data_IF_407726007249
#
_entry.id   IF_407726007249
#
_cell.length_a   1.000
_cell.length_b   1.000
_cell.length_c   1.000
_cell.angle_alpha   90.00
_cell.angle_beta   90.00
_cell.angle_gamma   90.00
#
_symmetry.space_group_name_H-M   'P 1'
#
loop_
_entity.id
_entity.type
_entity.pdbx_description
1 polymer ?
#
# COMPACT_ATOMS: atom_id res chain seq x y z
N UNK A 1 7.36 2.29 -25.11
CA UNK A 1 5.86 3.06 -24.14
C UNK A 1 6.31 4.12 -23.84
N UNK A 2 5.78 4.91 -23.34
CA UNK A 2 5.83 6.00 -22.60
C UNK A 2 5.94 5.80 -20.83
N UNK A 3 4.51 4.62 -20.58
CA UNK A 3 4.21 4.45 -19.23
C UNK A 3 5.19 3.63 -18.55
N UNK A 4 6.16 2.58 -19.82
CA UNK A 4 7.48 1.62 -19.09
C UNK A 4 8.53 2.51 -17.76
N UNK A 5 8.85 3.52 -18.27
CA UNK A 5 9.87 4.18 -17.36
C UNK A 5 9.77 4.95 -16.54
N UNK A 6 8.60 4.96 -15.87
CA UNK A 6 7.58 5.38 -14.43
C UNK A 6 7.69 4.61 -13.24
N UNK A 7 7.37 3.39 -13.69
CA UNK A 7 6.86 2.21 -12.65
C UNK A 7 8.09 1.40 -11.84
N UNK A 8 8.25 0.67 -11.27
CA UNK A 8 9.36 0.58 -10.36
C UNK A 8 8.83 -0.72 -10.60
N UNK A 9 8.99 -1.74 -11.36
CA UNK A 9 9.38 -3.74 -11.44
C UNK A 9 10.38 -4.44 -10.49
N UNK A 10 9.97 -5.24 -9.16
CA UNK A 10 10.39 -6.07 -8.46
C UNK A 10 10.07 -7.38 -8.93
N UNK A 11 10.83 -8.34 -9.76
CA UNK A 11 10.60 -9.58 -9.62
C UNK A 11 11.08 -10.88 -8.84
N UNK A 12 10.40 -12.18 -8.27
CA UNK A 12 11.22 -12.57 -7.40
C UNK A 12 12.46 -12.26 -6.57
N UNK A 13 11.87 -11.32 -5.81
CA UNK A 13 13.12 -11.10 -4.64
C UNK A 13 12.66 -11.28 -3.06
N UNK A 14 13.28 -11.99 -2.53
CA UNK A 14 13.66 -12.63 -1.22
C UNK A 14 14.44 -11.73 -0.20
N UNK A 15 13.06 -11.52 0.74
CA UNK A 15 13.87 -11.20 2.26
C UNK A 15 13.88 -12.18 3.42
N UNK A 16 14.76 -12.72 3.44
CA UNK A 16 14.72 -13.67 4.72
C UNK A 16 15.79 -13.52 5.80
N UNK A 17 15.07 -13.40 6.90
CA UNK A 17 15.52 -12.78 7.97
C UNK A 17 16.04 -13.99 8.72
N UNK A 18 17.13 -14.03 9.75
CA UNK A 18 17.89 -15.48 10.34
C UNK A 18 17.02 -15.86 11.57
N UNK A 19 17.55 -17.02 12.15
CA UNK A 19 17.08 -17.92 13.47
C UNK A 19 16.57 -16.48 14.37
N UNK A 20 15.27 -16.84 14.86
CA UNK A 20 14.95 -15.63 15.39
C UNK A 20 14.25 -14.52 14.91
N UNK A 21 14.26 -14.58 13.75
CA UNK A 21 13.17 -13.45 13.02
C UNK A 21 14.18 -12.42 12.79
N UNK A 22 13.05 -11.36 11.75
CA UNK A 22 13.83 -10.14 11.47
C UNK A 22 13.20 -8.75 12.64
N UNK A 23 13.55 -7.93 12.55
CA UNK A 23 13.06 -6.90 13.27
C UNK A 23 12.94 -5.54 11.99
N UNK A 24 12.09 -5.16 11.89
CA UNK A 24 12.19 -3.79 11.16
C UNK A 24 11.42 -2.60 11.98
N UNK A 25 12.33 -1.77 12.10
CA UNK A 25 11.47 -0.20 12.46
C UNK A 25 12.22 0.78 12.21
N UNK A 26 10.97 1.65 12.52
CA UNK A 26 11.40 3.32 11.39
C UNK A 26 10.38 3.90 12.72
N UNK A 27 11.67 4.25 13.85
CA UNK A 27 10.75 5.29 14.67
C UNK A 27 11.97 6.56 15.62
N UNK A 28 11.47 7.24 15.54
CA UNK A 28 12.05 8.72 16.50
C UNK A 28 11.46 10.04 15.93
N UNK A 29 12.18 11.00 16.07
CA UNK A 29 11.65 12.17 15.36
C UNK A 29 12.83 12.82 14.12
N UNK A 30 12.37 13.91 13.68
CA UNK A 30 13.33 14.90 13.12
C UNK A 30 14.21 15.64 13.64
N UNK A 31 14.96 16.22 13.07
CA UNK A 31 16.37 17.17 14.07
C UNK A 31 15.50 18.26 14.34
N UNK A 32 14.32 18.23 14.13
CA UNK A 32 13.80 19.87 14.95
C UNK A 32 12.94 19.19 16.52
N UNK A 33 13.16 17.54 16.68
CA UNK A 33 12.06 16.99 18.13
C UNK A 33 10.86 16.64 17.41
N UNK A 34 10.38 16.96 16.35
CA UNK A 34 9.30 16.69 15.94
C UNK A 34 8.71 15.11 15.21
N UNK A 35 7.61 14.48 15.88
CA UNK A 35 7.48 12.91 15.44
C UNK A 35 7.15 13.53 13.46
N UNK A 36 7.69 12.44 12.65
CA UNK A 36 7.34 12.80 11.39
C UNK A 36 6.62 11.02 10.97
N UNK A 37 6.01 11.44 9.77
CA UNK A 37 5.16 9.68 8.97
C UNK A 37 6.38 9.24 8.85
N UNK A 38 6.81 8.05 9.56
CA UNK A 38 7.75 6.95 9.82
C UNK A 38 6.83 5.79 8.80
N UNK A 39 7.25 5.34 7.88
CA UNK A 39 7.18 3.94 7.65
C UNK A 39 8.16 2.99 7.38
N UNK A 40 7.71 1.94 7.92
CA UNK A 40 8.02 0.36 8.07
C UNK A 40 7.69 -0.49 7.41
N UNK A 41 8.34 -1.46 6.88
CA UNK A 41 7.74 -3.02 5.86
C UNK A 41 8.95 -3.64 5.65
N UNK A 42 8.50 -4.65 6.07
CA UNK A 42 9.33 -5.91 5.94
C UNK A 42 10.14 -6.42 4.58
N UNK A 43 9.14 -5.61 3.50
CA UNK A 43 10.18 -5.84 1.90
C UNK A 43 9.95 -4.15 2.12
N UNK A 44 9.41 -3.33 2.08
CA UNK A 44 9.29 -1.65 1.17
C UNK A 44 8.67 -1.19 2.44
N UNK A 45 9.98 0.11 3.20
CA UNK A 45 8.68 0.90 3.99
C UNK A 45 7.70 1.39 3.51
N UNK A 46 8.36 2.31 2.11
CA UNK A 46 7.13 3.22 1.21
C UNK A 46 7.12 3.04 -0.34
N UNK A 47 6.36 2.92 -1.01
CA UNK A 47 6.45 2.24 -2.24
C UNK A 47 5.04 3.65 -2.72
N UNK A 48 5.58 3.62 -4.09
CA UNK A 48 4.92 4.63 -4.79
C UNK A 48 4.60 4.08 -6.31
N UNK A 49 4.05 3.42 -7.09
CA UNK A 49 3.51 2.87 -8.69
C UNK A 49 4.35 1.83 -8.85
N UNK A 50 4.92 1.22 -7.48
CA UNK A 50 5.74 0.03 -7.96
C UNK A 50 4.76 -1.32 -8.19
N UNK A 51 5.32 -2.19 -9.47
CA UNK A 51 4.88 -3.61 -9.50
C UNK A 51 5.74 -4.80 -8.76
N UNK A 52 4.95 -5.44 -7.65
CA UNK A 52 6.08 -6.84 -7.39
C UNK A 52 5.58 -7.85 -7.44
N UNK A 53 6.06 -8.82 -8.01
CA UNK A 53 5.72 -9.92 -8.26
C UNK A 53 6.66 -11.41 -7.72
N UNK A 54 5.90 -12.07 -7.32
CA UNK A 54 6.72 -13.30 -6.52
C UNK A 54 7.64 -13.12 -5.74
N UNK A 55 7.45 -12.23 -4.76
CA UNK A 55 8.37 -11.53 -3.68
C UNK A 55 7.68 -12.14 -2.72
N UNK A 56 8.96 -12.42 -1.39
CA UNK A 56 8.65 -12.73 -0.13
C UNK A 56 8.90 -12.01 0.91
N UNK A 57 8.95 -12.14 2.41
CA UNK A 57 9.20 -11.94 3.60
C UNK A 57 9.42 -12.93 4.09
N UNK A 58 10.29 -13.77 4.71
CA UNK A 58 10.22 -14.58 5.67
C UNK A 58 11.17 -14.50 6.95
N UNK A 59 10.61 -15.26 7.94
CA UNK A 59 11.46 -15.35 9.15
C UNK A 59 11.27 -13.71 9.47
N UNK A 60 10.13 -13.48 9.39
CA UNK A 60 9.57 -11.39 10.07
C UNK A 60 9.64 -11.68 11.55
N UNK A 61 9.47 -11.24 12.33
CA UNK A 61 9.54 -10.93 13.85
C UNK A 61 8.07 -10.11 14.13
N UNK A 62 8.83 -8.86 13.93
CA UNK A 62 7.99 -7.76 14.32
C UNK A 62 8.63 -6.27 13.22
N UNK A 63 7.85 -5.90 12.77
CA UNK A 63 7.88 -4.31 11.78
C UNK A 63 7.50 -3.64 12.80
N UNK A 64 7.61 -1.93 13.44
CA UNK A 64 7.37 -0.93 14.21
C UNK A 64 7.53 0.06 13.35
N UNK A 65 6.57 1.31 13.70
CA UNK A 65 6.78 2.44 12.99
C UNK A 65 6.29 3.80 14.19
N UNK A 66 6.47 4.31 14.26
CA UNK A 66 5.92 5.45 15.34
C UNK A 66 4.44 5.23 15.35
N UNK A 67 4.45 5.38 17.47
CA UNK A 67 2.64 5.47 17.47
C UNK A 67 1.83 6.66 17.35
N UNK A 68 2.11 7.61 16.36
CA UNK A 68 1.81 8.91 16.16
C UNK A 68 2.13 8.93 14.51
N UNK A 69 1.41 9.07 13.58
CA UNK A 69 1.90 9.60 12.55
C UNK A 69 2.28 8.46 11.83
N UNK A 70 3.25 6.79 12.05
CA UNK A 70 3.88 6.36 11.67
C UNK A 70 2.44 4.80 10.96
N UNK A 71 3.48 4.23 10.16
CA UNK A 71 2.80 3.65 9.19
C UNK A 71 3.81 2.07 9.30
N UNK A 72 3.08 0.97 9.78
CA UNK A 72 3.69 -0.45 9.64
C UNK A 72 3.05 -1.19 8.80
N UNK A 73 3.71 -2.22 8.06
CA UNK A 73 3.09 -3.68 7.29
C UNK A 73 4.13 -4.41 7.17
N UNK A 74 3.69 -5.45 7.26
CA UNK A 74 4.73 -6.67 6.91
C UNK A 74 5.08 -6.73 5.95
N UNK A 75 4.70 -6.36 4.87
CA UNK A 75 5.28 -6.48 3.98
C UNK A 75 5.57 -4.90 3.10
N UNK A 76 5.05 -4.41 3.08
CA UNK A 76 5.13 -2.63 2.72
C UNK A 76 4.32 -1.78 3.82
N UNK A 77 4.94 -1.02 4.22
CA UNK A 77 4.31 0.21 5.27
C UNK A 77 3.14 0.72 4.75
N UNK A 78 3.91 1.98 3.54
CA UNK A 78 2.81 2.73 2.85
C UNK A 78 2.95 2.34 1.43
N UNK A 79 2.19 1.82 0.49
CA UNK A 79 1.79 1.91 -0.75
C UNK A 79 1.14 3.15 -1.25
N UNK A 80 0.93 3.84 -2.10
CA UNK A 80 0.78 4.79 -2.68
C UNK A 80 0.66 4.71 -4.02
N UNK A 81 -0.33 5.53 -5.05
CA UNK A 81 -0.14 5.60 -6.52
C UNK A 81 0.86 7.00 -6.96
N UNK A 82 1.28 6.80 -7.69
CA UNK A 82 2.43 8.10 -8.57
C UNK A 82 1.62 8.40 -9.49
N UNK A 83 1.93 10.49 -9.14
CA UNK A 83 1.62 10.99 -9.38
C UNK A 83 1.09 11.49 -11.05
N UNK A 84 -0.27 11.75 -11.09
CA UNK A 84 -0.25 12.07 -13.08
C UNK A 84 0.82 13.38 -13.36
N UNK A 85 1.29 13.73 -12.18
CA UNK A 85 2.17 14.93 -13.03
C UNK A 85 3.68 14.53 -13.12
N UNK A 86 3.72 13.23 -12.89
CA UNK A 86 5.03 12.60 -13.00
C UNK A 86 5.67 11.87 -14.46
N UNK A 87 4.15 11.58 -14.89
CA UNK A 87 4.10 11.17 -16.49
C UNK A 87 3.79 12.28 -17.14
N UNK A 88 2.97 13.33 -16.83
CA UNK A 88 2.68 14.89 -17.79
C UNK A 88 4.49 15.22 -17.71
N UNK A 89 5.07 15.27 -16.88
CA UNK A 89 6.48 15.86 -17.00
C UNK A 89 7.50 15.66 -17.85
N UNK A 90 7.34 13.92 -18.49
CA UNK A 90 7.95 13.44 -19.48
C UNK A 90 7.45 12.92 -20.42
N UNK A 91 6.27 12.70 -21.29
CA UNK A 91 5.52 12.55 -22.17
C UNK A 91 4.73 13.62 -22.91
N UNK A 92 5.13 13.88 -23.85
CA UNK A 92 4.05 14.80 -24.96
C UNK A 92 2.51 14.84 -24.50
N UNK A 93 2.11 15.48 -23.46
CA UNK A 93 0.42 15.43 -23.42
C UNK A 93 -0.29 15.17 -24.30
N UNK A 94 -0.05 15.23 -25.92
CA UNK A 94 -0.96 15.43 -27.05
C UNK A 94 -1.06 13.99 -27.36
N UNK A 95 0.13 13.17 -27.01
CA UNK A 95 -0.15 11.98 -26.96
C UNK A 95 -1.17 10.95 -25.57
N UNK A 96 -1.07 11.29 -25.02
CA UNK A 96 -1.83 11.21 -23.98
C UNK A 96 -3.38 11.21 -24.27
N UNK A 97 -3.59 11.71 -25.34
CA UNK A 97 -5.00 12.38 -25.28
C UNK A 97 -6.13 11.32 -26.01
N UNK A 98 -5.68 10.40 -26.02
CA UNK A 98 -6.59 9.34 -26.06
C UNK A 98 -6.93 8.76 -25.16
N UNK A 99 -8.04 8.07 -24.98
CA UNK A 99 -8.82 8.15 -23.22
C UNK A 99 -8.13 6.16 -23.15
N UNK A 100 -8.02 5.57 -24.24
CA UNK A 100 -7.04 4.40 -23.92
C UNK A 100 -6.02 4.24 -23.37
N UNK A 101 -5.31 5.49 -23.88
CA UNK A 101 -4.07 5.59 -23.67
C UNK A 101 -3.96 5.71 -22.17
N UNK A 102 -4.81 7.00 -22.19
CA UNK A 102 -5.10 7.38 -20.51
C UNK A 102 -5.14 6.47 -19.13
N UNK A 103 -5.83 5.50 -19.63
CA UNK A 103 -6.22 4.59 -18.60
C UNK A 103 -5.16 3.65 -18.69
N UNK A 104 -4.14 3.17 -19.82
CA UNK A 104 -3.08 2.55 -19.93
C UNK A 104 -1.79 3.07 -18.92
N UNK A 105 -1.63 4.43 -19.31
CA UNK A 105 -1.17 5.32 -18.54
C UNK A 105 -1.30 5.12 -16.89
N UNK A 106 -2.14 4.93 -16.40
CA UNK A 106 -3.16 5.18 -14.90
C UNK A 106 -2.56 4.03 -14.15
N UNK A 107 -3.11 2.74 -15.25
CA UNK A 107 -2.44 1.13 -14.23
C UNK A 107 -1.05 1.45 -13.85
N UNK A 108 0.04 2.38 -14.72
CA UNK A 108 1.15 1.96 -14.39
C UNK A 108 1.63 2.86 -13.17
N UNK A 109 0.40 3.65 -13.13
CA UNK A 109 0.84 4.60 -11.84
C UNK A 109 0.18 3.76 -10.26
N UNK A 110 -0.87 3.04 -10.42
CA UNK A 110 -1.42 2.14 -9.48
C UNK A 110 -0.53 1.28 -9.06
N UNK A 111 0.02 1.18 -7.49
CA UNK A 111 0.70 -0.19 -7.21
C UNK A 111 0.42 -1.24 -7.40
N UNK A 112 1.24 -2.74 -7.49
CA UNK A 112 0.41 -4.39 -8.15
C UNK A 112 1.31 -4.99 -7.20
N UNK A 113 0.79 -5.81 -6.09
CA UNK A 113 1.84 -6.90 -5.61
C UNK A 113 0.90 -8.69 -6.15
N UNK A 114 1.42 -9.18 -7.18
CA UNK A 114 1.24 -10.45 -7.12
C UNK A 114 1.95 -11.49 -6.65
N UNK A 115 1.37 -12.84 -5.96
CA UNK A 115 1.86 -13.36 -5.83
C UNK A 115 3.02 -13.40 -4.59
N UNK A 116 2.78 -12.02 -3.66
CA UNK A 116 3.58 -11.27 -2.46
C UNK A 116 2.91 -12.35 -1.23
N UNK A 117 3.95 -12.68 -0.27
CA UNK A 117 4.10 -13.43 0.67
C UNK A 117 4.48 -12.75 1.82
N UNK A 118 3.92 -12.40 2.92
CA UNK A 118 4.61 -12.30 4.48
C UNK A 118 4.47 -13.48 5.45
N UNK A 119 5.45 -13.97 5.98
CA UNK A 119 5.73 -15.21 6.90
C UNK A 119 6.49 -14.62 8.00
N UNK A 120 5.76 -14.54 9.45
CA UNK A 120 5.88 -13.88 10.69
C UNK A 120 6.83 -15.49 11.56
N UNK A 121 7.57 -15.52 11.86
CA UNK A 121 8.30 -15.67 13.53
C UNK A 121 6.82 -16.25 14.61
N UNK A 122 6.70 -17.14 15.41
CA UNK A 122 6.33 -17.25 16.44
C UNK A 122 6.55 -16.24 17.34
N UNK A 123 4.90 -15.49 17.93
CA UNK A 123 4.99 -14.15 18.53
C UNK A 123 5.21 -13.06 17.49
N UNK A 124 5.09 -12.97 16.03
CA UNK A 124 6.06 -11.65 15.63
C UNK A 124 4.27 -11.30 15.05
N UNK A 125 4.69 -10.07 15.12
CA UNK A 125 3.17 -9.01 14.31
C UNK A 125 4.00 -7.51 13.67
N UNK A 126 2.82 -6.62 14.05
CA UNK A 126 3.11 -5.02 13.58
C UNK A 126 2.60 -3.86 14.65
N UNK A 127 3.15 -3.06 15.15
CA UNK A 127 2.91 -1.88 15.81
C UNK A 127 3.10 -0.73 15.16
N UNK A 128 2.66 0.53 15.02
CA UNK A 128 2.46 1.49 14.82
C UNK A 128 1.46 2.30 15.04
N UNK A 129 1.00 3.51 14.53
CA UNK A 129 -0.18 4.18 14.55
C UNK A 129 -1.16 3.50 13.45
N UNK A 130 -0.91 3.13 12.39
CA UNK A 130 -1.53 2.55 11.44
C UNK A 130 -0.80 1.28 10.96
N UNK A 131 -1.27 0.47 11.64
CA UNK A 131 -0.55 -1.09 11.55
C UNK A 131 -1.39 -1.95 10.73
N UNK A 132 -0.72 -2.75 9.59
CA UNK A 132 -1.19 -4.06 9.01
C UNK A 132 -0.49 -5.28 8.56
N UNK A 133 -0.87 -6.19 8.92
CA UNK A 133 -0.36 -7.54 8.85
C UNK A 133 0.93 -7.46 7.55
N UNK A 134 -0.04 -7.20 6.49
CA UNK A 134 0.59 -7.15 5.27
C UNK A 134 0.89 -5.60 4.58
N UNK A 135 0.08 -4.39 4.56
CA UNK A 135 0.38 -3.52 4.67
C UNK A 135 -0.02 -2.36 5.84
N UNK A 136 0.50 -1.12 5.95
CA UNK A 136 0.08 -0.39 6.81
C UNK A 136 -0.74 0.43 5.96
N UNK A 137 -0.39 1.69 5.00
CA UNK A 137 -1.34 2.50 4.13
C UNK A 137 -1.64 1.52 3.03
N UNK A 138 -2.38 1.37 2.55
CA UNK A 138 -2.78 1.13 1.10
C UNK A 138 -3.74 1.59 0.17
N UNK A 139 -3.29 2.89 -0.62
CA UNK A 139 -3.84 3.22 -1.02
C UNK A 139 -3.76 3.22 -2.46
N UNK A 140 -5.06 2.36 -2.77
CA UNK A 140 -5.29 1.72 -4.71
C UNK A 140 -4.15 0.91 -4.88
N UNK A 141 -4.54 0.67 -6.27
CA UNK A 141 -4.15 -0.37 -6.74
C UNK A 141 -4.09 -1.98 -6.60
N UNK A 142 -3.49 -3.41 -6.51
CA UNK A 142 -4.15 -4.24 -6.72
C UNK A 142 -2.71 -5.50 -5.79
N UNK A 143 -3.73 -6.87 -5.10
CA UNK A 143 -3.10 -7.37 -4.24
C UNK A 143 -4.00 -8.54 -5.29
N UNK A 144 -3.34 -9.56 -5.62
CA UNK A 144 -3.62 -10.58 -6.08
C UNK A 144 -2.57 -12.16 -6.27
N UNK A 145 -2.79 -13.27 -5.61
CA UNK A 145 -2.19 -14.26 -5.43
C UNK A 145 -3.04 -15.35 -5.71
N UNK A 146 -3.90 -15.30 -7.25
CA UNK A 146 -4.72 -16.24 -7.90
C UNK A 146 -3.56 -17.64 -8.41
N UNK A 147 -2.21 -16.98 -8.67
CA UNK A 147 -1.16 -18.29 -9.40
C UNK A 147 -0.55 -18.80 -8.44
N UNK A 148 -0.40 -18.52 -7.35
CA UNK A 148 -0.20 -19.13 -5.84
C UNK A 148 -0.87 -20.56 -5.94
N UNK A 149 -1.48 -20.92 -6.41
CA UNK A 149 -2.28 -22.58 -7.11
C UNK A 149 -3.33 -22.55 -5.48
N UNK A 150 -4.24 -23.54 -5.69
CA UNK A 150 -5.28 -23.88 -5.12
C UNK A 150 -4.92 -24.12 -3.75
N UNK A 151 -5.58 -23.30 -2.59
CA UNK A 151 -5.56 -23.55 -0.93
C UNK A 151 -4.38 -22.38 -0.73
N UNK A 152 -3.38 -21.33 -1.70
CA UNK A 152 -2.69 -20.71 -0.95
C UNK A 152 -2.93 -19.40 -1.61
N UNK A 153 -4.31 -18.50 -0.73
CA UNK A 153 -4.97 -17.55 -1.62
C UNK A 153 -4.51 -16.70 0.13
N UNK A 154 -3.16 -16.58 0.27
CA UNK A 154 -2.59 -15.64 1.67
C UNK A 154 -1.43 -14.74 1.39
N UNK A 155 -1.36 -13.41 1.38
CA UNK A 155 -0.76 -12.78 1.72
C UNK A 155 -0.34 -12.85 3.18
N UNK A 156 -0.97 -13.27 4.29
CA UNK A 156 -0.13 -13.28 5.17
C UNK A 156 -0.25 -14.83 6.24
N UNK A 157 1.07 -15.15 6.91
CA UNK A 157 1.30 -16.72 7.30
C UNK A 157 1.58 -15.62 8.74
N UNK A 158 1.31 -16.87 9.74
CA UNK A 158 1.64 -17.05 11.01
C UNK A 158 1.83 -15.21 11.93
N UNK A 159 0.72 -14.92 11.52
CA UNK A 159 0.75 -13.03 12.09
C UNK A 159 0.16 -13.53 13.55
N UNK A 160 0.30 -13.08 14.78
CA UNK A 160 0.12 -13.05 15.70
C UNK A 160 -0.66 -11.93 16.60
N UNK A 161 -0.19 -10.85 16.38
CA UNK A 161 -0.32 -9.34 16.75
C UNK A 161 -0.46 -8.78 15.78
N UNK A 162 -1.49 -7.88 15.76
CA UNK A 162 -1.07 -6.44 15.44
C UNK A 162 -1.88 -5.13 16.13
N UNK A 163 -0.55 -4.49 16.12
CA UNK A 163 -1.01 -3.38 17.43
C UNK A 163 -1.14 -1.80 16.54
N UNK A 164 -2.37 -1.44 16.40
CA UNK A 164 -2.59 0.28 15.90
C UNK A 164 -2.74 0.97 16.82
N UNK A 165 -2.79 2.18 16.84
CA UNK A 165 -2.93 3.89 17.73
C UNK A 165 -4.26 3.93 16.93
N UNK A 166 -4.01 4.43 15.56
CA UNK A 166 -5.50 4.54 14.71
C UNK A 166 -6.04 3.76 14.27
N UNK A 167 -5.19 2.80 13.64
CA UNK A 167 -5.66 1.96 12.75
C UNK A 167 -5.49 0.73 12.48
N UNK A 168 -5.48 -0.54 12.49
CA UNK A 168 -5.53 -2.03 12.74
C UNK A 168 -6.18 -3.17 11.88
N UNK A 169 -5.45 -3.49 11.45
CA UNK A 169 -5.82 -5.06 10.31
C UNK A 169 -5.35 -6.03 10.08
N UNK A 170 -6.05 -7.01 10.30
CA UNK A 170 -5.07 -8.50 9.92
C UNK A 170 -4.33 -8.30 8.80
N UNK A 171 -4.79 -7.84 7.36
CA UNK A 171 -4.19 -7.60 6.02
C UNK A 171 -3.95 -6.47 6.18
N UNK A 172 -4.98 -4.86 5.90
CA UNK A 172 -4.19 -3.67 5.71
C UNK A 172 -4.71 -2.73 7.08
N UNK A 173 -3.93 -2.13 7.89
CA UNK A 173 -4.27 -1.22 8.68
C UNK A 173 -5.40 0.06 8.49
N UNK A 174 -5.24 0.42 7.18
CA UNK A 174 -5.83 1.68 6.56
C UNK A 174 -5.52 1.71 4.54
N UNK A 175 -6.97 1.16 4.24
CA UNK A 175 -7.11 0.79 2.91
C UNK A 175 -8.03 1.49 1.83
N UNK A 176 -7.68 2.52 1.34
CA UNK A 176 -8.50 3.72 0.96
C UNK A 176 -7.89 3.96 -0.76
N UNK A 177 -8.95 4.15 -1.70
CA UNK A 177 -9.17 4.73 -2.99
C UNK A 177 -8.46 6.10 -3.18
N UNK A 178 -7.60 5.94 -4.03
CA UNK A 178 -6.33 7.14 -3.93
C UNK A 178 -7.04 8.47 -4.51
N UNK A 179 -6.23 9.75 -4.95
CA UNK A 179 -6.65 10.88 -4.89
C UNK A 179 -7.61 11.74 -6.37
N UNK A 180 -8.10 10.73 -6.51
CA UNK A 180 -9.35 11.33 -7.73
C UNK A 180 -10.66 11.37 -6.73
N UNK A 181 -10.52 10.81 -5.34
CA UNK A 181 -11.51 11.28 -4.13
C UNK A 181 -10.29 12.66 -3.37
N UNK A 182 -9.17 13.24 -4.05
CA UNK A 182 -8.83 14.40 -3.34
C UNK A 182 -8.99 15.58 -3.98
N UNK A 183 -10.34 15.65 -4.17
CA UNK A 183 -11.30 16.55 -5.14
C UNK A 183 -10.29 17.87 -4.97
N UNK A 184 -9.44 18.45 -4.72
CA UNK A 184 -8.33 19.64 -4.75
C UNK A 184 -7.65 19.22 -5.85
N UNK A 185 -6.79 18.15 -6.02
CA UNK A 185 -5.67 17.80 -7.29
C UNK A 185 -6.87 17.28 -8.34
N UNK A 186 -7.40 16.71 -8.25
CA UNK A 186 -8.57 15.52 -9.12
C UNK A 186 -8.91 16.56 -9.93
N UNK A 187 -9.77 17.39 -9.54
CA UNK A 187 -10.23 18.90 -10.52
C UNK A 187 -9.64 19.37 -11.64
N UNK A 188 -8.11 19.53 -10.63
CA UNK A 188 -7.25 19.95 -11.75
C UNK A 188 -6.80 18.83 -12.84
N UNK A 189 -6.94 17.48 -13.02
CA UNK A 189 -6.70 17.09 -13.96
C UNK A 189 -8.10 16.69 -14.69
N UNK A 190 -9.23 16.77 -14.13
CA UNK A 190 -10.68 17.07 -15.28
C UNK A 190 -10.24 18.71 -15.73
N UNK A 191 -9.82 19.60 -15.04
CA UNK A 191 -9.66 21.23 -15.86
C UNK A 191 -8.81 21.00 -16.77
N UNK A 192 -7.67 20.23 -17.07
CA UNK A 192 -6.76 19.92 -18.14
C UNK A 192 -7.20 18.65 -18.92
N UNK A 193 -8.25 18.33 -18.83
CA UNK A 193 -9.06 17.20 -19.96
C UNK A 193 -9.97 17.65 -20.27
N UNK A 194 -10.43 19.40 -19.78
CA UNK A 194 -11.86 20.03 -20.64
C UNK A 194 -10.69 20.42 -22.28
N UNK A 195 -11.49 19.53 -23.05
CA UNK A 195 -10.74 20.05 -24.68
C UNK A 195 -11.07 18.34 -24.95
N UNK A 196 -10.74 17.23 -23.88
CA UNK A 196 -10.67 16.08 -24.47
C UNK A 196 -12.44 15.23 -24.83
N UNK A 197 -12.41 14.50 -25.29
CA UNK A 197 -13.62 13.19 -25.80
C UNK A 197 -13.67 12.87 -25.44
N UNK A 198 -13.60 12.85 -23.85
CA UNK A 198 -14.05 12.17 -22.64
C UNK A 198 -15.05 11.78 -22.64
N UNK A 199 -15.77 10.30 -22.38
CA UNK A 199 -16.88 10.10 -22.53
C UNK A 199 -17.15 9.46 -21.02
N UNK A 200 -18.90 9.41 -20.43
CA UNK A 200 -18.63 8.69 -18.95
C UNK A 200 -18.21 7.88 -18.62
N UNK A 201 -18.36 6.67 -19.70
CA UNK A 201 -17.95 5.47 -19.90
C UNK A 201 -16.59 5.35 -18.89
N UNK A 202 -15.46 6.29 -19.90
CA UNK A 202 -13.97 6.52 -20.02
C UNK A 202 -13.81 6.86 -18.34
N UNK A 203 -14.72 7.77 -18.15
CA UNK A 203 -14.29 8.55 -16.50
C UNK A 203 -14.56 7.92 -15.56
N UNK A 204 -16.08 6.64 -15.75
CA UNK A 204 -15.85 5.56 -15.00
C UNK A 204 -15.00 4.62 -14.95
N UNK A 205 -14.49 4.48 -15.90
CA UNK A 205 -13.25 3.71 -15.63
C UNK A 205 -12.17 3.92 -15.27
N UNK A 206 -11.81 5.13 -15.66
CA UNK A 206 -10.31 6.08 -14.72
C UNK A 206 -10.68 5.91 -13.42
N UNK A 207 -12.08 6.38 -12.86
CA UNK A 207 -12.57 6.29 -11.35
C UNK A 207 -11.98 4.78 -10.65
N UNK A 208 -12.78 3.78 -11.38
CA UNK A 208 -12.67 2.20 -10.96
C UNK A 208 -11.24 2.04 -10.88
N UNK A 209 -10.38 2.18 -11.55
CA UNK A 209 -8.92 2.13 -11.56
C UNK A 209 -7.79 2.94 -10.61
N UNK A 210 -8.81 3.35 -9.44
CA UNK A 210 -8.08 4.08 -8.46
C UNK A 210 -9.06 3.32 -7.17
N UNK A 211 -9.76 2.36 -7.46
CA UNK A 211 -10.42 1.52 -6.18
C UNK A 211 -9.42 0.69 -5.75
N UNK A 212 -8.72 0.69 -4.88
CA UNK A 212 -8.52 -0.56 -4.22
C UNK A 212 -9.11 -1.93 -4.45
N UNK A 213 -8.22 -2.77 -5.25
CA UNK A 213 -8.33 -4.29 -5.53
C UNK A 213 -7.81 -5.45 -5.18
N UNK A 214 -8.17 -5.94 -3.55
CA UNK A 214 -7.91 -7.01 -3.10
C UNK A 214 -8.22 -8.25 -3.51
N UNK A 215 -7.40 -9.38 -3.74
CA UNK A 215 -8.39 -10.68 -4.20
C UNK A 215 -7.24 -11.96 -4.05
N UNK A 216 -7.66 -12.88 -3.97
CA UNK A 216 -7.22 -14.53 -3.25
C UNK A 216 -5.51 -13.76 -2.32
N UNK A 217 -5.94 -12.81 -1.21
CA UNK A 217 -4.87 -12.33 -0.61
C UNK A 217 -5.54 -12.77 0.82
N UNK A 218 -5.45 -13.63 1.65
CA UNK A 218 -5.99 -13.81 3.42
C UNK A 218 -4.71 -13.56 3.99
N UNK A 219 -5.49 -13.47 5.33
CA UNK A 219 -4.45 -13.60 6.60
C UNK A 219 -4.54 -15.21 7.20
N UNK A 220 -3.51 -16.14 6.70
CA UNK A 220 -3.70 -17.20 7.96
C UNK A 220 -2.60 -17.60 8.92
N UNK A 221 -3.12 -17.85 9.97
CA UNK A 221 -2.94 -18.22 11.68
C UNK A 221 -3.03 -19.64 12.03
N UNK A 222 -2.13 -20.71 12.20
CA UNK A 222 -3.03 -21.31 12.96
C UNK A 222 -2.77 -21.15 14.27
N UNK A 223 -2.83 -20.42 15.24
CA UNK A 223 -2.83 -20.14 16.94
C UNK A 223 -4.03 -18.74 16.63
N UNK A 224 -4.30 -18.31 15.56
CA UNK A 224 -5.00 -16.82 15.73
C UNK A 224 -4.26 -16.30 15.83
N UNK A 225 -4.81 -14.93 16.13
CA UNK A 225 -3.87 -13.67 16.18
C UNK A 225 -4.74 -12.68 16.88
N UNK A 226 -4.45 -11.36 17.03
CA UNK A 226 -5.11 -10.38 17.61
C UNK A 226 -5.05 -8.99 16.96
N UNK A 227 -6.12 -8.18 17.08
CA UNK A 227 -6.18 -7.00 16.43
C UNK A 227 -6.58 -6.13 17.00
N UNK A 228 -5.79 -4.96 17.68
CA UNK A 228 -6.04 -4.16 18.32
C UNK A 228 -6.07 -2.51 18.24
N UNK A 229 -6.91 -1.75 18.16
CA UNK A 229 -6.85 -0.19 17.92
C UNK A 229 -7.10 0.45 19.29
N UNK A 230 -6.18 1.19 19.89
CA UNK A 230 -5.63 1.56 21.47
C UNK A 230 -6.58 3.16 21.07
N UNK A 231 -6.73 4.34 19.93
CA UNK A 231 -7.20 5.43 19.96
C UNK A 231 -8.18 5.44 21.22
N UNK A 232 -7.91 6.19 22.24
CA UNK A 232 -8.95 6.56 23.06
C UNK A 232 -9.23 7.81 22.37
N UNK A 233 -10.83 7.88 22.23
CA UNK A 233 -11.98 9.40 21.93
C UNK A 233 -11.51 9.99 22.96
N UNK A 234 -10.66 11.02 22.37
CA UNK A 234 -10.68 12.22 23.17
C UNK A 234 -11.89 13.20 23.16
N UNK A 235 -12.74 13.26 24.75
CA UNK A 235 -13.98 13.98 24.20
C UNK A 235 -13.34 15.37 24.13
N UNK A 236 -14.02 15.06 22.91
CA UNK A 236 -14.33 16.83 22.52
C UNK A 236 -15.58 17.91 23.80
N UNK A 237 -14.66 18.17 24.26
CA UNK A 237 -15.32 19.24 25.49
C UNK A 237 -15.52 19.74 24.85
N UNK A 238 -16.88 20.20 24.21
CA UNK A 238 -17.64 21.16 23.36
C UNK A 238 -17.89 22.13 25.27
N UNK A 239 -17.19 22.79 25.46
CA UNK A 239 -17.68 24.31 26.58
C UNK A 239 -18.03 25.19 25.71
#
# INVERSE_FOLDING_TARGET
>A
SVAEGVRVKINEAHVNGITGGMTVQATGTNSNGEVVDYTAGGFIGKSNSCEIIKSDVKNLKEVTANDTDGSAGGFVGSSQTGGLADVAGKADVKALLNANKLLGAVKYLLPSYTECTVTYVDKGGVAADTAGGFAGNFQSGTVNNQDAGEGNYYSVYNLEHVNGQSYAGGFGGNVYSGALADAGKGISILGKLKGLNINVSDLLNLINAYIPYVQYAGVKSDNGFTVTANKTKSEDSHS
#
